data_IF_655780296793
#
_entry.id   IF_655780296793
#
_cell.length_a   1.000
_cell.length_b   1.000
_cell.length_c   1.000
_cell.angle_alpha   90.00
_cell.angle_beta   90.00
_cell.angle_gamma   90.00
#
_symmetry.space_group_name_H-M   'P 1'
#
loop_
_entity.id
_entity.type
_entity.pdbx_description
1 polymer ?
#
# COMPACT_ATOMS: atom_id res chain seq x y z
N UNK A 1 31.04 -3.00 -1.23
CA UNK A 1 29.95 -3.64 -2.28
C UNK A 1 29.10 -4.59 -1.50
N UNK A 2 28.08 -3.97 -1.55
CA UNK A 2 27.02 -4.53 -0.99
C UNK A 2 26.52 -6.08 -1.37
N UNK A 3 26.82 -7.14 -0.74
CA UNK A 3 26.30 -8.44 -0.86
C UNK A 3 24.96 -9.10 -0.13
N UNK A 4 24.52 -9.75 -0.37
CA UNK A 4 23.51 -10.53 0.28
C UNK A 4 24.19 -11.50 1.41
N UNK A 5 23.09 -12.02 2.11
CA UNK A 5 23.43 -13.03 2.95
C UNK A 5 23.82 -14.35 2.42
N UNK A 6 23.78 -14.64 0.82
CA UNK A 6 24.56 -15.33 -0.14
C UNK A 6 25.81 -15.26 -0.87
N UNK A 7 26.32 -14.06 -0.67
CA UNK A 7 27.60 -13.59 -1.08
C UNK A 7 27.09 -12.87 -2.68
N UNK A 8 25.96 -12.84 -2.75
CA UNK A 8 25.28 -12.44 -4.43
C UNK A 8 26.08 -10.85 -4.43
N UNK A 9 26.29 -10.42 -4.99
CA UNK A 9 26.21 -8.73 -5.59
C UNK A 9 24.83 -8.00 -5.43
N UNK A 10 24.62 -7.13 -4.97
CA UNK A 10 23.28 -6.64 -4.64
C UNK A 10 23.19 -5.39 -6.08
N UNK A 11 22.22 -5.69 -6.96
CA UNK A 11 22.37 -4.56 -7.76
C UNK A 11 21.44 -3.32 -7.17
N UNK A 12 22.26 -1.97 -8.26
CA UNK A 12 21.79 -0.95 -7.70
C UNK A 12 20.27 -0.50 -7.96
N UNK A 13 19.32 0.08 -7.15
CA UNK A 13 18.18 1.06 -7.12
C UNK A 13 17.62 0.36 -9.03
N UNK A 14 18.71 1.67 -9.45
CA UNK A 14 18.42 1.81 -10.62
C UNK A 14 18.22 0.85 -11.36
N UNK A 15 18.71 -0.01 -11.32
CA UNK A 15 18.86 -1.45 -12.11
C UNK A 15 17.07 -2.38 -12.45
N UNK A 16 16.70 -1.91 -11.43
CA UNK A 16 15.07 -2.45 -11.53
C UNK A 16 14.25 -2.03 -12.86
N UNK A 17 13.60 -2.83 -13.52
CA UNK A 17 13.33 -2.83 -15.04
C UNK A 17 12.12 -1.56 -14.45
N UNK A 18 12.07 -1.03 -15.78
CA UNK A 18 10.85 0.05 -15.53
C UNK A 18 10.25 1.04 -16.58
N UNK A 19 8.96 1.71 -17.15
CA UNK A 19 9.37 2.18 -18.24
C UNK A 19 9.97 3.94 -17.65
N UNK A 20 10.75 3.87 -19.17
CA UNK A 20 11.41 5.16 -19.12
C UNK A 20 11.27 5.92 -20.05
N UNK A 21 11.21 7.29 -20.76
CA UNK A 21 11.26 8.11 -19.78
C UNK A 21 10.39 8.24 -18.71
N UNK A 22 10.60 8.92 -17.95
CA UNK A 22 9.82 9.76 -16.74
C UNK A 22 9.26 11.02 -17.03
N UNK A 23 8.17 11.52 -17.22
CA UNK A 23 7.93 12.95 -17.59
C UNK A 23 7.71 13.78 -16.37
N UNK A 24 8.57 14.45 -15.98
CA UNK A 24 8.49 15.75 -14.89
C UNK A 24 6.75 15.93 -13.88
N UNK A 25 5.65 15.72 -14.25
CA UNK A 25 4.88 16.03 -14.09
C UNK A 25 3.66 14.85 -13.87
N UNK A 26 3.52 13.73 -15.06
CA UNK A 26 2.98 13.05 -14.82
C UNK A 26 3.09 11.80 -14.51
N UNK A 27 4.56 11.90 -14.77
CA UNK A 27 5.67 10.09 -14.07
C UNK A 27 5.70 9.27 -15.39
N UNK A 28 5.72 7.82 -15.19
CA UNK A 28 5.37 7.19 -16.00
C UNK A 28 4.12 6.22 -16.51
N UNK A 29 3.10 7.09 -15.78
CA UNK A 29 1.85 6.27 -15.99
C UNK A 29 1.17 6.07 -17.32
N UNK A 30 1.38 7.34 -17.80
CA UNK A 30 0.92 7.78 -19.28
C UNK A 30 -1.25 8.02 -19.04
N UNK A 31 -1.51 7.75 -19.93
CA UNK A 31 -3.45 7.17 -19.84
C UNK A 31 -3.49 6.44 -20.13
N UNK A 32 -3.83 6.24 -18.76
CA UNK A 32 -4.90 4.46 -18.90
C UNK A 32 -6.26 4.38 -18.13
N UNK A 33 -6.98 4.21 -18.88
CA UNK A 33 -8.59 3.54 -17.93
C UNK A 33 -8.28 3.06 -16.77
N UNK A 34 -9.01 4.37 -15.70
CA UNK A 34 -8.64 3.75 -14.29
C UNK A 34 -9.75 2.21 -14.24
N UNK A 35 -10.80 2.39 -14.48
CA UNK A 35 -11.40 0.79 -14.59
C UNK A 35 -10.69 -0.12 -14.75
N UNK A 36 -9.51 0.15 -15.72
CA UNK A 36 -8.93 -1.20 -16.32
C UNK A 36 -7.51 -1.47 -15.59
N UNK A 37 -7.50 -0.82 -14.97
CA UNK A 37 -6.05 -0.80 -14.04
C UNK A 37 -5.50 -2.33 -13.61
N UNK A 38 -6.55 -3.05 -13.45
CA UNK A 38 -5.90 -4.32 -13.24
C UNK A 38 -4.84 -5.50 -14.59
N UNK A 39 -5.81 -4.97 -15.66
CA UNK A 39 -5.30 -5.43 -16.92
C UNK A 39 -4.02 -4.38 -17.60
N UNK A 40 -3.70 -3.26 -16.95
CA UNK A 40 -2.78 -2.38 -16.97
C UNK A 40 -1.55 -3.50 -16.18
N UNK A 41 -2.21 -3.69 -14.98
CA UNK A 41 -0.62 -4.24 -14.45
C UNK A 41 -0.31 -5.85 -15.24
N UNK A 42 -1.41 -6.44 -15.22
CA UNK A 42 -1.00 -7.92 -15.81
C UNK A 42 -0.27 -7.55 -16.91
N UNK A 43 -0.29 -6.62 -17.94
CA UNK A 43 0.75 -6.03 -18.79
C UNK A 43 2.21 -5.73 -18.94
N UNK A 44 2.22 -4.42 -17.81
CA UNK A 44 3.49 -4.13 -16.86
C UNK A 44 3.70 -5.44 -16.41
N UNK A 45 3.58 -6.78 -16.01
CA UNK A 45 4.32 -7.55 -15.36
C UNK A 45 4.79 -8.58 -16.87
N UNK A 46 3.87 -8.78 -17.90
CA UNK A 46 4.36 -9.21 -18.73
C UNK A 46 5.36 -8.69 -19.21
N UNK A 47 5.68 -7.04 -19.99
CA UNK A 47 6.82 -6.29 -19.98
C UNK A 47 8.22 -6.31 -19.04
N UNK A 48 7.85 -6.49 -17.96
CA UNK A 48 9.45 -5.76 -17.14
C UNK A 48 9.35 -6.74 -16.21
N UNK A 49 8.43 -8.25 -16.00
CA UNK A 49 8.81 -9.43 -15.38
C UNK A 49 8.11 -8.80 -14.04
N UNK A 50 8.86 -9.87 -12.63
CA UNK A 50 7.92 -9.98 -11.34
C UNK A 50 8.75 -8.78 -10.54
N UNK A 51 9.41 -7.79 -10.97
CA UNK A 51 9.39 -6.25 -10.54
C UNK A 51 9.75 -5.88 -10.92
N UNK A 52 9.18 -4.67 -11.04
CA UNK A 52 9.56 -3.74 -12.11
C UNK A 52 9.16 -1.82 -11.38
N UNK A 53 9.93 -0.99 -11.29
CA UNK A 53 9.49 0.34 -10.83
C UNK A 53 9.40 1.54 -11.95
N UNK A 54 8.14 2.04 -10.98
CA UNK A 54 7.97 3.13 -12.03
C UNK A 54 7.77 4.25 -11.25
N UNK A 55 7.39 5.63 -11.90
CA UNK A 55 7.66 7.09 -11.02
C UNK A 55 6.29 7.30 -11.33
N UNK A 56 5.41 8.17 -10.08
CA UNK A 56 4.37 8.88 -10.20
C UNK A 56 4.60 9.90 -10.19
N UNK A 57 3.86 10.98 -9.94
CA UNK A 57 4.07 12.44 -9.90
C UNK A 57 5.26 12.94 -9.03
N UNK A 58 6.03 14.22 -9.17
CA UNK A 58 6.91 14.42 -8.55
C UNK A 58 8.34 12.99 -8.76
N UNK A 59 8.63 12.45 -9.25
CA UNK A 59 9.64 11.51 -9.75
C UNK A 59 9.36 10.31 -8.51
N UNK A 60 7.91 10.66 -7.46
CA UNK A 60 7.91 9.39 -6.72
C UNK A 60 8.06 7.60 -7.20
N UNK A 61 8.98 6.80 -6.78
CA UNK A 61 9.19 5.87 -7.47
C UNK A 61 8.28 4.84 -6.49
N UNK A 62 7.80 4.02 -7.32
CA UNK A 62 6.78 2.44 -6.84
C UNK A 62 7.14 1.33 -7.31
N UNK A 63 7.76 0.57 -6.27
CA UNK A 63 8.17 -0.85 -6.87
C UNK A 63 6.93 -1.86 -6.88
N UNK A 64 6.79 -2.46 -7.70
CA UNK A 64 5.87 -3.28 -7.72
C UNK A 64 5.94 -4.57 -7.80
N UNK A 65 5.63 -5.41 -7.14
CA UNK A 65 6.35 -6.79 -7.01
C UNK A 65 4.94 -7.49 -7.53
N UNK A 66 4.89 -9.13 -7.61
CA UNK A 66 4.21 -10.35 -7.88
C UNK A 66 4.46 -11.19 -7.05
N UNK A 67 5.80 -11.66 -6.57
CA UNK A 67 6.07 -13.23 -6.33
C UNK A 67 5.46 -13.17 -4.77
N UNK A 68 4.90 -14.18 -4.53
CA UNK A 68 4.61 -14.37 -3.05
C UNK A 68 5.46 -14.08 -2.00
N UNK A 69 6.57 -14.94 -2.28
CA UNK A 69 8.21 -14.56 -1.78
C UNK A 69 8.61 -13.33 -1.38
N UNK A 70 8.15 -12.28 -2.56
CA UNK A 70 9.05 -10.91 -1.98
C UNK A 70 8.01 -9.83 -1.13
N UNK A 71 6.25 -10.13 -1.24
CA UNK A 71 5.52 -10.00 -0.13
C UNK A 71 5.69 -10.85 1.48
N UNK A 72 5.90 -11.94 1.30
CA UNK A 72 6.80 -12.29 2.72
C UNK A 72 8.31 -11.26 3.64
N UNK A 73 8.62 -10.91 2.16
CA UNK A 73 9.82 -10.08 2.93
C UNK A 73 9.41 -8.60 3.22
N UNK A 74 8.64 -8.08 2.16
CA UNK A 74 8.18 -6.78 2.22
C UNK A 74 7.96 -6.81 4.15
N UNK A 75 6.39 -7.45 3.83
CA UNK A 75 5.27 -7.65 5.35
C UNK A 75 6.62 -8.13 6.26
N UNK A 76 7.24 -8.42 6.17
CA UNK A 76 8.36 -8.88 7.52
C UNK A 76 8.98 -7.85 8.45
N UNK A 77 9.67 -6.71 6.78
CA UNK A 77 10.57 -5.08 7.25
C UNK A 77 9.69 -4.00 6.96
N UNK A 78 8.36 -4.08 6.70
CA UNK A 78 7.62 -2.99 6.93
C UNK A 78 7.84 -2.48 8.04
N UNK A 79 7.75 -2.37 9.23
CA UNK A 79 7.49 -2.07 10.74
C UNK A 79 6.42 -2.26 11.38
N UNK A 80 6.26 -1.36 12.18
CA UNK A 80 5.34 -1.44 13.29
C UNK A 80 3.57 -0.29 12.51
N UNK A 81 4.14 0.47 11.89
CA UNK A 81 2.97 1.27 11.40
C UNK A 81 3.25 1.09 9.68
N UNK A 82 2.81 0.74 9.29
CA UNK A 82 2.48 0.50 7.61
C UNK A 82 1.81 1.45 6.86
N UNK A 83 2.26 2.19 6.05
CA UNK A 83 2.42 3.14 4.80
C UNK A 83 1.03 2.76 3.68
N UNK A 84 -0.02 3.29 4.51
CA UNK A 84 -0.84 3.32 3.23
C UNK A 84 -1.30 4.05 2.76
N UNK A 85 -1.06 4.76 1.39
CA UNK A 85 -1.49 5.88 0.72
C UNK A 85 -3.19 5.87 1.36
N UNK A 86 -3.79 7.61 2.03
CA UNK A 86 -4.94 7.64 2.54
C UNK A 86 -5.48 8.29 1.21
N UNK A 87 -7.03 8.08 0.85
CA UNK A 87 -7.81 8.50 -0.06
C UNK A 87 -7.74 10.01 0.47
N UNK A 88 -6.97 10.94 -0.60
CA UNK A 88 -7.23 12.31 -0.22
C UNK A 88 -7.89 13.49 0.13
N UNK A 89 -9.13 12.68 -0.76
CA UNK A 89 -10.42 13.61 -0.82
C UNK A 89 -11.37 13.44 0.18
N UNK A 90 -11.32 11.61 0.73
CA UNK A 90 -11.80 11.78 2.19
C UNK A 90 -10.89 12.56 3.17
N UNK A 91 -9.54 12.08 3.33
CA UNK A 91 -9.02 12.69 4.41
C UNK A 91 -9.28 14.57 4.02
N UNK A 92 -9.00 15.01 3.24
CA UNK A 92 -9.89 16.62 3.43
C UNK A 92 -10.79 16.97 3.52
N UNK A 93 -11.70 15.81 3.18
CA UNK A 93 -13.35 16.58 3.80
C UNK A 93 -13.61 16.02 4.85
N UNK A 94 -12.76 15.13 5.77
CA UNK A 94 -13.26 15.15 7.54
C UNK A 94 -12.45 16.08 7.50
N UNK A 95 -10.57 16.50 7.23
CA UNK A 95 -10.36 17.54 8.16
C UNK A 95 -10.82 19.12 7.76
N UNK A 96 -11.49 19.20 7.24
CA UNK A 96 -12.39 20.37 6.81
C UNK A 96 -13.58 20.53 7.57
N UNK A 97 -14.26 19.49 8.13
CA UNK A 97 -15.54 19.39 8.83
C UNK A 97 -15.35 18.58 10.35
N UNK A 98 -14.49 19.02 11.50
CA UNK A 98 -13.49 18.86 12.92
C UNK A 98 -15.15 18.94 13.59
N UNK A 99 -16.07 19.51 13.67
CA UNK A 99 -17.66 19.49 14.31
C UNK A 99 -18.08 18.22 13.85
N UNK A 100 -17.87 17.37 12.78
CA UNK A 100 -18.95 16.14 12.78
C UNK A 100 -17.88 15.16 12.57
N UNK A 101 -16.32 15.36 12.47
CA UNK A 101 -15.58 14.11 12.51
C UNK A 101 -14.04 14.28 12.98
N UNK A 102 -13.99 13.13 14.33
CA UNK A 102 -12.80 13.58 15.12
C UNK A 102 -11.26 13.17 14.19
N UNK A 103 -11.69 12.82 12.95
CA UNK A 103 -10.40 12.31 12.59
C UNK A 103 -10.55 11.69 11.33
N UNK A 104 -9.66 11.59 9.98
CA UNK A 104 -9.96 10.84 8.68
C UNK A 104 -10.53 9.92 8.83
N UNK A 105 -10.63 8.80 9.89
CA UNK A 105 -11.00 7.63 10.03
C UNK A 105 -9.77 6.35 9.60
N UNK A 106 -10.12 5.55 10.68
CA UNK A 106 -8.95 4.32 10.78
C UNK A 106 -8.30 3.83 9.51
N UNK A 107 -8.85 4.06 8.27
CA UNK A 107 -8.64 3.38 6.92
C UNK A 107 -7.71 4.63 6.15
N UNK A 108 -7.36 5.73 6.86
CA UNK A 108 -6.79 6.75 6.23
C UNK A 108 -6.09 7.82 7.19
N UNK A 109 -5.94 6.72 8.42
CA UNK A 109 -4.49 7.24 9.33
C UNK A 109 -3.51 6.34 8.68
N UNK A 110 -2.23 7.41 9.27
CA UNK A 110 -0.84 6.59 9.36
C UNK A 110 -0.07 6.56 10.38
N UNK A 111 1.38 6.37 10.17
CA UNK A 111 1.97 6.35 11.62
C UNK A 111 1.50 5.82 13.59
N UNK A 112 1.70 6.60 13.83
CA UNK A 112 1.43 6.33 15.52
C UNK A 112 -0.04 6.58 15.84
N UNK A 113 -0.33 7.74 15.24
CA UNK A 113 -2.15 8.00 15.13
C UNK A 113 -2.64 6.07 14.96
N UNK A 114 -2.00 5.93 13.56
CA UNK A 114 -2.98 4.66 13.36
C UNK A 114 -2.56 3.79 14.69
N UNK A 115 -1.39 3.58 14.87
CA UNK A 115 -1.52 2.77 15.70
C UNK A 115 -2.24 2.60 17.01
N UNK A 116 -2.44 3.97 17.50
CA UNK A 116 -3.12 4.22 18.96
C UNK A 116 -4.44 3.93 18.59
N UNK A 117 -5.05 4.10 17.50
CA UNK A 117 -6.36 3.46 17.15
C UNK A 117 -6.58 2.27 16.82
N UNK A 118 -5.32 1.53 16.51
CA UNK A 118 -5.71 0.04 16.23
C UNK A 118 -5.54 -0.66 17.23
N UNK A 119 -4.88 -0.95 17.86
CA UNK A 119 -4.84 -1.09 19.39
C UNK A 119 -6.21 -0.98 20.39
N UNK A 120 -6.77 0.30 20.44
CA UNK A 120 -7.96 0.36 20.81
C UNK A 120 -9.11 -0.33 19.90
N UNK A 121 -9.45 -0.58 19.12
CA UNK A 121 -10.22 -1.18 18.26
C UNK A 121 -9.89 -2.69 18.44
N UNK A 122 -8.66 -2.87 18.01
CA UNK A 122 -8.09 -4.75 18.41
C UNK A 122 -8.80 -5.38 19.18
N UNK A 123 -8.98 -5.44 20.43
CA UNK A 123 -9.81 -6.23 21.33
C UNK A 123 -11.49 -6.18 20.75
N UNK A 124 -12.07 -5.62 20.05
CA UNK A 124 -13.11 -5.43 20.19
C UNK A 124 -13.72 -6.15 18.96
N UNK A 125 -12.73 -6.15 17.72
CA UNK A 125 -12.86 -6.73 16.64
C UNK A 125 -12.50 -7.77 16.10
N UNK A 126 -11.23 -8.23 16.52
CA UNK A 126 -10.19 -9.30 16.61
C UNK A 126 -10.44 -10.32 17.46
N UNK A 127 -10.71 -10.19 18.39
CA UNK A 127 -10.48 -11.09 19.48
C UNK A 127 -11.35 -12.22 19.39
N UNK A 128 -11.54 -13.70 18.99
CA UNK A 128 -11.96 -14.80 18.83
C UNK A 128 -13.28 -15.03 19.71
N UNK A 129 -13.46 -14.65 21.25
CA UNK A 129 -14.55 -14.80 21.87
C UNK A 129 -15.41 -13.07 21.31
N UNK A 130 -15.21 -11.99 21.15
CA UNK A 130 -15.75 -11.13 20.60
C UNK A 130 -16.73 -11.43 19.16
N UNK A 131 -15.65 -11.93 18.55
CA UNK A 131 -16.20 -13.06 17.16
C UNK A 131 -17.39 -13.53 16.90
N UNK A 132 -17.10 -14.38 17.97
CA UNK A 132 -17.89 -15.62 18.69
C UNK A 132 -19.37 -14.88 19.36
N UNK A 133 -19.08 -14.38 20.00
CA UNK A 133 -20.36 -13.51 20.36
C UNK A 133 -21.62 -12.40 19.29
N UNK A 134 -20.77 -12.48 18.53
CA UNK A 134 -20.81 -11.00 17.32
C UNK A 134 -21.94 -12.20 16.16
N UNK A 135 -20.82 -13.77 16.23
CA UNK A 135 -21.81 -14.40 15.22
C UNK A 135 -23.35 -14.97 14.97
N UNK A 136 -23.63 -14.94 16.19
CA UNK A 136 -24.93 -15.03 16.37
C UNK A 136 -26.08 -14.01 15.93
N UNK A 137 -25.27 -13.18 16.47
CA UNK A 137 -26.54 -11.27 15.89
C UNK A 137 -26.33 -11.19 14.34
N UNK A 138 -25.45 -11.58 13.55
CA UNK A 138 -25.17 -11.86 12.23
C UNK A 138 -26.16 -12.83 11.51
N UNK A 139 -26.56 -13.84 11.75
CA UNK A 139 -27.11 -14.75 11.78
C UNK A 139 -28.84 -14.66 11.55
N UNK A 140 -29.48 -13.75 12.29
CA UNK A 140 -30.88 -12.47 12.40
C UNK A 140 -31.27 -11.86 11.11
N UNK A 141 -30.52 -12.13 9.96
CA UNK A 141 -30.91 -11.11 8.87
C UNK A 141 -31.53 -12.13 7.77
#
# INVERSE_FOLDING_TARGET
MNKDDNGKQLKPFSSIPGPWPSLPFIGTVGRFNINKLHELYIEKYRKYGPIFCEEYQWRQPIVNIFDPADFETVFKYQGKCPIRPPNEFVSFFRRSRPDYYPNVGLANLNGDEWLDQRKKLEPAIMKLSTINENMLNQNEI
#
